data_IF_366540600719
#
_entry.id   IF_366540600719
#
_cell.length_a   1.000
_cell.length_b   1.000
_cell.length_c   1.000
_cell.angle_alpha   90.00
_cell.angle_beta   90.00
_cell.angle_gamma   90.00
#
_symmetry.space_group_name_H-M   'P 1'
#
loop_
_entity.id
_entity.type
_entity.pdbx_description
1 polymer ?
#
# COMPACT_ATOMS: atom_id res chain seq x y z
N UNK A 1 6.55 13.37 0.33
CA UNK A 1 6.68 12.27 -0.81
C UNK A 1 7.29 10.91 -0.79
N UNK A 2 8.46 10.84 -0.07
CA UNK A 2 8.78 9.21 0.10
C UNK A 2 7.93 8.79 0.94
N UNK A 3 7.93 8.92 2.25
CA UNK A 3 6.52 7.97 3.39
C UNK A 3 5.06 7.90 2.26
N UNK A 4 5.02 8.13 1.01
CA UNK A 4 3.88 7.71 0.39
C UNK A 4 4.65 6.70 -0.90
N UNK A 5 5.13 7.08 -1.38
CA UNK A 5 5.58 5.99 -1.79
C UNK A 5 6.06 4.70 -1.28
N UNK A 6 6.61 4.62 -0.26
CA UNK A 6 6.41 3.41 0.77
C UNK A 6 5.56 2.65 1.02
N UNK A 7 4.50 3.69 1.77
CA UNK A 7 2.91 3.18 2.42
C UNK A 7 2.78 2.94 1.02
N UNK A 8 2.37 3.09 -0.10
CA UNK A 8 1.71 2.70 -1.14
C UNK A 8 2.55 1.58 -1.66
N UNK A 9 3.71 1.04 -1.56
CA UNK A 9 4.59 -0.22 -1.92
C UNK A 9 3.85 -1.18 -1.04
N UNK A 10 4.07 -0.27 -0.05
CA UNK A 10 3.70 -1.54 1.68
C UNK A 10 2.14 -2.13 1.00
N UNK A 11 1.05 -1.20 1.13
CA UNK A 11 -0.44 -1.86 0.34
C UNK A 11 -0.18 -2.53 -0.53
N UNK A 12 0.49 -2.53 -1.71
CA UNK A 12 0.72 -3.41 -2.71
C UNK A 12 1.11 -4.69 -2.59
N UNK A 13 2.09 -4.85 -1.39
CA UNK A 13 2.93 -6.02 -0.95
C UNK A 13 1.83 -6.50 -0.22
N UNK A 14 1.23 -5.81 0.27
CA UNK A 14 -0.43 -6.89 1.37
C UNK A 14 -1.39 -7.15 0.61
N UNK A 15 -1.67 -6.62 -0.23
CA UNK A 15 -3.06 -6.86 -1.37
C UNK A 15 -2.50 -8.25 -1.85
N UNK A 16 -1.37 -7.79 -2.64
CA UNK A 16 -0.49 -8.88 -3.18
C UNK A 16 -0.28 -10.09 -2.31
N UNK A 17 0.48 -10.13 -1.25
CA UNK A 17 0.62 -11.36 -0.60
C UNK A 17 -1.06 -11.99 0.19
N UNK A 18 -2.17 -11.19 0.05
CA UNK A 18 -3.63 -11.86 0.48
C UNK A 18 -3.86 -12.96 -0.84
N UNK A 19 -3.73 -12.28 -2.06
CA UNK A 19 -4.22 -13.11 -2.98
C UNK A 19 -3.25 -14.24 -3.33
N UNK A 20 -1.98 -14.06 -3.70
CA UNK A 20 -1.03 -15.27 -4.16
C UNK A 20 -0.27 -15.67 -2.89
N UNK A 21 -0.14 -15.38 -1.84
CA UNK A 21 -0.01 -15.60 -0.61
C UNK A 21 1.54 -15.71 -0.61
N UNK A 22 2.17 -14.73 -1.65
CA UNK A 22 3.60 -14.43 -1.87
C UNK A 22 3.87 -13.22 -1.64
N UNK A 23 5.38 -13.15 -1.97
CA UNK A 23 5.83 -11.41 -1.68
C UNK A 23 5.70 -10.70 -3.49
N UNK A 24 5.41 -9.44 -3.42
CA UNK A 24 5.82 -8.76 -4.41
C UNK A 24 6.85 -8.62 -4.62
N UNK A 25 7.69 -9.18 -5.78
CA UNK A 25 9.34 -8.64 -6.23
C UNK A 25 8.67 -7.86 -7.54
N UNK A 26 10.28 -7.41 -8.00
CA UNK A 26 10.43 -7.04 -9.25
C UNK A 26 9.89 -7.85 -10.81
N UNK A 27 10.37 -9.07 -10.47
CA UNK A 27 10.18 -9.98 -11.85
C UNK A 27 8.71 -10.05 -11.52
N UNK A 28 8.17 -10.23 -10.53
CA UNK A 28 6.26 -10.18 -10.58
C UNK A 28 5.43 -9.05 -11.18
N UNK A 29 6.13 -8.34 -11.09
CA UNK A 29 5.60 -7.08 -11.75
C UNK A 29 5.22 -7.30 -13.13
N UNK A 30 6.31 -7.89 -13.85
CA UNK A 30 6.53 -7.87 -15.27
C UNK A 30 5.64 -8.85 -15.87
N UNK A 31 5.30 -9.86 -14.93
CA UNK A 31 4.46 -11.06 -15.22
C UNK A 31 3.27 -10.77 -14.92
N UNK A 32 2.48 -10.26 -16.12
CA UNK A 32 1.43 -9.75 -16.41
C UNK A 32 -0.13 -11.51 -16.64
N UNK A 33 0.80 -12.35 -17.04
CA UNK A 33 -0.13 -13.13 -17.20
C UNK A 33 -1.29 -13.92 -16.09
N UNK A 34 -0.86 -13.39 -14.80
CA UNK A 34 -1.55 -13.94 -13.60
C UNK A 34 -2.49 -12.41 -12.95
N UNK A 35 -2.12 -11.10 -13.46
CA UNK A 35 -2.34 -10.53 -12.91
C UNK A 35 -3.93 -10.28 -12.99
N UNK A 36 -5.06 -10.66 -14.00
CA UNK A 36 -6.04 -10.50 -14.68
C UNK A 36 -6.69 -11.27 -13.83
N UNK A 37 -6.82 -12.05 -13.03
CA UNK A 37 -7.16 -12.59 -11.55
C UNK A 37 -7.63 -11.52 -10.35
N UNK A 38 -6.48 -10.96 -10.33
CA UNK A 38 -6.24 -10.19 -9.32
C UNK A 38 -6.88 -9.41 -9.53
N UNK A 39 -6.71 -8.31 -10.53
CA UNK A 39 -7.47 -7.19 -10.82
C UNK A 39 -8.92 -6.98 -10.54
N UNK A 40 -9.71 -8.11 -10.68
CA UNK A 40 -10.94 -8.31 -11.01
C UNK A 40 -11.51 -8.14 -9.59
N UNK A 41 -10.45 -8.73 -8.40
CA UNK A 41 -10.93 -8.84 -6.80
C UNK A 41 -10.26 -7.67 -6.13
N UNK A 42 -9.44 -7.11 -6.64
CA UNK A 42 -8.44 -6.62 -5.67
C UNK A 42 -8.87 -5.66 -4.22
N UNK A 43 -10.27 -5.15 -4.78
CA UNK A 43 -11.36 -4.43 -3.77
C UNK A 43 -12.06 -5.25 -2.51
N UNK A 44 -11.88 -6.53 -2.67
CA UNK A 44 -12.67 -7.77 -1.69
C UNK A 44 -11.51 -8.15 -0.88
N UNK A 45 -10.00 -7.62 -1.48
CA UNK A 45 -8.66 -7.88 -0.80
C UNK A 45 -8.27 -6.82 -0.04
N UNK A 46 -9.09 -5.58 -0.09
CA UNK A 46 -8.38 -4.68 1.01
C UNK A 46 -9.22 -4.67 2.55
N UNK A 47 -8.86 -4.44 3.11
CA UNK A 47 -9.34 -4.91 4.76
C UNK A 47 -9.06 -3.57 5.69
N UNK A 48 -10.26 -3.03 6.18
CA UNK A 48 -10.36 -2.21 7.10
C UNK A 48 -8.67 -1.73 7.82
N UNK A 49 -8.04 -2.76 8.00
CA UNK A 49 -6.64 -2.77 9.11
C UNK A 49 -5.77 -2.13 7.87
N UNK A 50 -5.75 -1.86 7.07
CA UNK A 50 -5.35 -1.53 6.03
C UNK A 50 -4.62 0.02 5.90
N UNK A 51 -6.15 0.77 6.55
CA UNK A 51 -5.95 2.10 6.83
C UNK A 51 -5.02 3.08 7.39
N UNK A 52 -4.79 1.24 8.58
CA UNK A 52 -3.35 1.85 9.62
C UNK A 52 -2.47 1.85 8.96
N UNK A 53 -2.34 1.57 8.05
CA UNK A 53 -0.77 2.02 7.49
C UNK A 53 -0.66 3.64 7.10
N UNK A 54 -2.09 4.02 7.12
CA UNK A 54 -1.23 6.10 6.31
C UNK A 54 -1.20 6.51 7.81
N UNK A 55 -1.07 5.69 8.84
CA UNK A 55 -1.30 6.68 10.35
C UNK A 55 0.00 7.50 10.30
N UNK A 56 1.21 7.16 9.75
CA UNK A 56 1.90 7.64 10.23
C UNK A 56 2.57 8.84 9.10
N UNK A 57 1.87 9.06 8.01
CA UNK A 57 1.41 10.16 7.14
C UNK A 57 0.83 11.21 7.99
N UNK A 58 -0.35 10.61 8.41
CA UNK A 58 -1.66 11.49 9.12
C UNK A 58 -0.63 12.19 10.20
N UNK A 59 0.14 11.86 10.96
CA UNK A 59 0.81 11.99 12.02
C UNK A 59 2.30 13.08 11.71
N UNK A 60 2.89 12.80 10.00
CA UNK A 60 3.47 14.03 9.70
C UNK A 60 3.20 15.12 9.70
N UNK A 61 1.54 15.11 9.00
CA UNK A 61 0.84 15.98 8.39
C UNK A 61 0.53 16.81 9.54
N UNK A 62 0.19 15.92 10.51
CA UNK A 62 -0.05 17.27 11.65
C UNK A 62 0.79 17.86 12.45
N UNK A 63 2.30 17.23 12.75
CA UNK A 63 3.31 17.57 13.39
C UNK A 63 3.93 18.77 12.23
N UNK A 64 3.90 18.52 10.80
CA UNK A 64 4.08 19.66 9.89
C UNK A 64 3.41 21.16 9.81
N UNK A 65 2.21 20.60 10.16
CA UNK A 65 1.32 22.20 10.53
C UNK A 65 1.76 22.51 11.99
N UNK A 66 1.56 21.69 12.94
CA UNK A 66 1.76 22.26 14.23
C UNK A 66 3.04 22.62 14.24
N UNK A 67 4.60 22.66 13.47
CA UNK A 67 5.57 22.83 13.56
C UNK A 67 5.43 24.54 12.49
N UNK A 68 5.02 24.36 11.60
CA UNK A 68 4.57 25.56 10.61
C UNK A 68 3.49 26.69 11.40
N UNK A 69 3.41 26.89 12.56
CA UNK A 69 2.09 27.07 12.96
C UNK A 69 3.20 28.02 14.34
N UNK A 70 3.94 27.26 15.42
CA UNK A 70 4.97 28.50 16.11
C UNK A 70 6.06 29.03 15.32
#
# INVERSE_FOLDING_TARGET
MTSFILTFVLLANIVFYRFYSDFLTIPVLFQTNNMGDLGSSITSLIEPVDLLMFVDIIILIWLYKKTAFL
#
